data_IF_158944232728
#
_entry.id   IF_158944232728
#
_cell.length_a   1.000
_cell.length_b   1.000
_cell.length_c   1.000
_cell.angle_alpha   90.00
_cell.angle_beta   90.00
_cell.angle_gamma   90.00
#
_symmetry.space_group_name_H-M   'P 1'
#
loop_
_entity.id
_entity.type
_entity.pdbx_description
1 polymer ?
#
# COMPACT_ATOMS: atom_id res chain seq x y z
N UNK A 1 -21.87 -2.61 12.03
CA UNK A 1 -21.28 -1.75 10.51
C UNK A 1 -19.98 -2.80 10.01
N UNK A 2 -19.19 -3.31 10.65
CA UNK A 2 -17.90 -4.22 10.16
C UNK A 2 -18.68 -5.62 9.33
N UNK A 3 -19.47 -6.26 9.96
CA UNK A 3 -19.92 -7.38 9.67
C UNK A 3 -21.14 -7.11 8.26
N UNK A 4 -21.86 -5.72 8.33
CA UNK A 4 -22.31 -5.48 7.51
C UNK A 4 -21.59 -5.48 5.83
N UNK A 5 -20.22 -4.81 6.09
CA UNK A 5 -19.75 -4.21 4.99
C UNK A 5 -19.10 -5.98 4.41
N UNK A 6 -18.50 -6.32 5.70
CA UNK A 6 -18.29 -7.93 4.98
C UNK A 6 -18.90 -8.77 4.48
N UNK A 7 -20.38 -8.64 4.60
CA UNK A 7 -21.78 -9.72 4.49
C UNK A 7 -21.76 -8.81 2.53
N UNK A 8 -21.36 -7.40 2.48
CA UNK A 8 -21.23 -6.77 1.17
C UNK A 8 -20.58 -7.08 0.28
N UNK A 9 -19.19 -7.83 1.06
CA UNK A 9 -18.12 -8.07 -0.12
C UNK A 9 -18.37 -9.62 -0.41
N UNK A 10 -18.77 -10.53 0.87
CA UNK A 10 -18.73 -11.98 0.55
C UNK A 10 -20.19 -12.32 -0.85
N UNK A 11 -21.05 -11.56 -0.01
CA UNK A 11 -22.11 -11.74 -1.53
C UNK A 11 -21.78 -11.45 -2.86
N UNK A 12 -20.94 -10.50 -3.38
CA UNK A 12 -20.56 -10.10 -4.07
C UNK A 12 -19.31 -10.95 -5.04
N UNK A 13 -18.55 -11.77 -4.49
CA UNK A 13 -17.48 -12.68 -5.08
C UNK A 13 -18.02 -12.87 -6.10
N UNK A 14 -17.59 -13.27 -7.35
CA UNK A 14 -17.62 -14.01 -8.37
C UNK A 14 -17.97 -15.49 -8.41
N UNK A 15 -19.10 -15.63 -9.30
CA UNK A 15 -19.49 -16.97 -9.32
C UNK A 15 -19.99 -17.39 -10.47
N UNK A 16 -19.64 -18.48 -11.57
CA UNK A 16 -19.89 -18.54 -12.74
C UNK A 16 -21.43 -18.21 -12.80
N UNK A 17 -21.74 -17.39 -13.54
CA UNK A 17 -23.14 -16.68 -13.97
C UNK A 17 -23.25 -14.95 -13.18
N UNK A 18 -22.29 -14.84 -12.66
CA UNK A 18 -22.67 -12.92 -11.93
C UNK A 18 -22.29 -12.50 -13.52
N UNK A 19 -23.22 -11.19 -13.73
CA UNK A 19 -23.16 -10.33 -14.61
C UNK A 19 -21.77 -9.57 -14.96
N UNK A 20 -20.53 -9.62 -15.13
CA UNK A 20 -19.72 -9.01 -15.86
C UNK A 20 -19.02 -9.07 -16.92
N UNK A 21 -18.13 -7.89 -17.45
CA UNK A 21 -17.37 -8.28 -18.41
C UNK A 21 -16.83 -9.32 -19.21
N UNK A 22 -17.22 -9.55 -20.54
CA UNK A 22 -16.93 -10.55 -21.07
C UNK A 22 -15.19 -10.81 -22.05
N UNK A 23 -14.88 -9.92 -21.67
CA UNK A 23 -13.47 -9.67 -21.95
C UNK A 23 -12.44 -10.04 -20.78
N UNK A 24 -13.29 -9.66 -19.12
CA UNK A 24 -12.16 -9.98 -18.21
C UNK A 24 -12.19 -11.33 -18.01
N UNK A 25 -10.59 -11.61 -17.78
CA UNK A 25 -10.77 -12.90 -17.20
C UNK A 25 -11.08 -13.05 -15.90
N UNK A 26 -11.96 -14.12 -15.30
CA UNK A 26 -12.62 -13.55 -14.22
C UNK A 26 -12.80 -15.36 -13.40
N UNK A 27 -11.90 -15.56 -12.32
CA UNK A 27 -12.46 -17.00 -12.10
C UNK A 27 -13.14 -16.66 -10.52
N UNK A 28 -14.13 -18.08 -9.91
CA UNK A 28 -14.29 -17.93 -8.81
C UNK A 28 -13.64 -17.29 -7.37
N UNK A 29 -14.14 -16.72 -6.99
CA UNK A 29 -13.41 -16.40 -5.34
C UNK A 29 -13.04 -15.10 -5.73
N UNK A 30 -12.40 -14.50 -6.89
CA UNK A 30 -13.01 -13.03 -6.97
C UNK A 30 -13.44 -12.09 -6.49
N UNK A 31 -13.29 -11.06 -5.97
CA UNK A 31 -13.92 -10.05 -4.86
C UNK A 31 -14.09 -8.87 -6.08
N UNK A 32 -15.15 -8.32 -6.21
CA UNK A 32 -16.40 -7.41 -7.05
C UNK A 32 -15.33 -5.97 -6.43
N UNK A 33 -14.57 -5.58 -7.05
CA UNK A 33 -14.35 -3.54 -7.06
C UNK A 33 -15.57 -3.00 -6.91
N UNK A 34 -16.03 -2.98 -7.73
CA UNK A 34 -17.01 -1.62 -8.08
C UNK A 34 -18.57 -2.14 -8.25
N UNK A 35 -19.90 -2.22 -8.55
CA UNK A 35 -20.88 -2.30 -8.89
C UNK A 35 -21.94 -1.31 -9.21
N UNK A 36 -21.84 -1.33 -10.55
CA UNK A 36 -22.79 -0.29 -10.89
C UNK A 36 -24.36 -0.91 -11.09
N UNK A 37 -25.16 0.37 -10.65
CA UNK A 37 -26.46 0.16 -10.60
C UNK A 37 -27.55 0.83 -10.90
N UNK A 38 -28.76 0.37 -11.24
CA UNK A 38 -29.71 1.64 -11.85
C UNK A 38 -29.21 2.13 -13.69
N UNK A 39 -30.17 3.31 -13.98
CA UNK A 39 -29.71 3.63 -15.24
C UNK A 39 -28.51 3.58 -16.22
N UNK A 40 -27.07 3.69 -15.25
CA UNK A 40 -25.80 3.02 -15.60
C UNK A 40 -25.49 2.02 -16.07
N UNK A 41 -26.06 0.93 -15.35
CA UNK A 41 -26.12 -0.45 -15.48
C UNK A 41 -26.65 -1.07 -17.07
N UNK A 42 -27.98 0.04 -16.95
CA UNK A 42 -28.69 -0.50 -18.69
C UNK A 42 -27.36 -0.01 -19.54
N UNK A 43 -26.94 1.16 -19.49
CA UNK A 43 -26.31 1.66 -20.50
C UNK A 43 -24.82 0.49 -20.67
N UNK A 44 -24.48 0.51 -19.16
CA UNK A 44 -23.27 -1.19 -19.37
C UNK A 44 -23.36 -2.43 -19.94
N UNK A 45 -24.73 -2.41 -20.04
CA UNK A 45 -25.35 -3.74 -20.73
C UNK A 45 -25.17 -4.11 -21.80
N UNK A 46 -25.82 -2.72 -22.48
CA UNK A 46 -25.83 -2.42 -23.70
C UNK A 46 -24.75 -2.32 -23.93
N UNK A 47 -24.32 -1.97 -23.83
CA UNK A 47 -22.46 -1.56 -24.97
C UNK A 47 -21.88 -3.48 -24.63
N UNK A 48 -22.22 -4.19 -23.74
CA UNK A 48 -21.54 -5.11 -23.60
C UNK A 48 -22.25 -6.63 -24.27
N UNK A 49 -23.44 -5.75 -25.21
CA UNK A 49 -24.46 -6.89 -26.21
C UNK A 49 -25.26 -7.63 -24.66
N UNK A 50 -25.26 -7.33 -24.30
CA UNK A 50 -26.65 -7.73 -22.93
C UNK A 50 -27.55 -6.87 -22.66
N UNK A 51 -28.14 -6.32 -23.66
CA UNK A 51 -29.41 -5.30 -22.84
C UNK A 51 -30.39 -5.73 -22.92
N UNK A 52 -30.75 -7.19 -22.76
CA UNK A 52 -31.49 -8.21 -22.04
C UNK A 52 -31.87 -8.03 -20.69
N UNK A 53 -30.64 -7.79 -20.11
CA UNK A 53 -30.33 -7.45 -18.85
C UNK A 53 -31.05 -6.42 -17.77
N UNK A 54 -31.26 -5.08 -19.10
CA UNK A 54 -31.84 -3.56 -18.62
C UNK A 54 -30.90 -3.34 -16.96
N UNK A 55 -31.53 -3.23 -16.35
CA UNK A 55 -31.13 -2.36 -14.81
C UNK A 55 -30.70 -3.30 -14.20
N UNK A 56 -29.87 -4.69 -14.58
CA UNK A 56 -29.62 -5.77 -13.58
C UNK A 56 -28.28 -5.11 -13.15
N UNK A 57 -27.56 -5.39 -12.20
CA UNK A 57 -26.50 -4.96 -11.74
C UNK A 57 -25.41 -5.39 -12.28
N UNK A 58 -23.77 -4.44 -12.04
CA UNK A 58 -23.07 -4.94 -13.38
C UNK A 58 -21.44 -4.83 -12.33
N UNK A 59 -20.79 -5.77 -12.37
CA UNK A 59 -20.24 -6.27 -11.27
C UNK A 59 -18.40 -6.50 -11.93
N UNK A 60 -17.47 -5.57 -11.42
CA UNK A 60 -16.36 -5.07 -11.85
C UNK A 60 -15.56 -5.95 -11.24
N UNK A 61 -15.22 -7.38 -11.80
CA UNK A 61 -13.38 -7.63 -10.98
C UNK A 61 -12.27 -7.85 -12.14
N UNK A 62 -11.40 -6.16 -12.10
CA UNK A 62 -10.40 -5.90 -12.95
C UNK A 62 -9.51 -5.67 -11.98
N UNK A 63 -9.94 -5.39 -10.81
CA UNK A 63 -8.67 -4.73 -9.36
C UNK A 63 -8.06 -6.33 -8.77
N UNK A 64 -7.13 -6.53 -8.96
CA UNK A 64 -6.77 -7.94 -8.61
C UNK A 64 -5.99 -7.39 -6.74
N UNK A 65 -6.34 -6.33 -6.43
CA UNK A 65 -5.69 -6.07 -5.00
C UNK A 65 -6.92 -6.58 -4.22
N UNK A 66 -7.89 -5.94 -4.84
CA UNK A 66 -8.95 -6.37 -4.11
C UNK A 66 -9.85 -7.69 -3.34
N UNK A 67 -9.20 -8.72 -4.17
CA UNK A 67 -9.34 -9.93 -3.67
C UNK A 67 -8.65 -9.93 -2.70
N UNK A 68 -7.68 -9.36 -2.25
CA UNK A 68 -6.60 -9.76 -1.45
C UNK A 68 -6.74 -8.91 0.11
N UNK A 69 -7.92 -7.90 -0.06
CA UNK A 69 -8.25 -7.04 1.05
C UNK A 69 -9.10 -7.67 2.17
N UNK A 70 -9.78 -8.69 2.05
CA UNK A 70 -10.81 -9.49 2.64
C UNK A 70 -10.69 -9.96 4.01
N UNK A 71 -9.78 -10.88 3.47
CA UNK A 71 -8.94 -11.92 4.34
C UNK A 71 -8.34 -10.90 5.67
N UNK A 72 -6.91 -10.67 5.26
CA UNK A 72 -6.87 -9.50 6.39
C UNK A 72 -7.39 -8.63 7.31
N UNK A 73 -8.50 -8.09 6.65
CA UNK A 73 -9.75 -7.37 7.07
C UNK A 73 -10.45 -8.18 8.29
N UNK A 74 -10.70 -9.49 7.84
CA UNK A 74 -11.22 -10.30 8.73
C UNK A 74 -10.67 -10.98 10.07
N UNK A 75 -9.49 -10.99 9.29
CA UNK A 75 -8.46 -11.59 11.15
C UNK A 75 -8.09 -10.60 11.52
N UNK A 76 -8.15 -9.32 11.38
CA UNK A 76 -8.35 -7.96 11.98
C UNK A 76 -9.72 -8.03 13.20
N UNK A 77 -10.57 -8.11 12.27
CA UNK A 77 -12.07 -8.05 13.15
C UNK A 77 -11.78 -9.34 14.03
N UNK A 78 -11.92 -10.66 13.72
CA UNK A 78 -12.40 -11.53 14.24
C UNK A 78 -10.88 -11.91 15.48
N UNK A 79 -9.93 -12.03 15.17
CA UNK A 79 -9.30 -12.40 15.46
C UNK A 79 -8.38 -11.33 17.36
N UNK A 80 -8.31 -10.09 16.70
CA UNK A 80 -8.21 -8.90 17.42
C UNK A 80 -9.03 -7.61 18.23
N UNK A 81 -9.85 -7.31 17.67
CA UNK A 81 -10.94 -6.06 17.85
C UNK A 81 -11.91 -6.78 19.16
N UNK A 82 -12.19 -6.25 20.12
CA UNK A 82 -13.29 -7.31 21.35
C UNK A 82 -14.32 -7.39 20.31
N UNK A 83 -14.59 -6.58 19.68
CA UNK A 83 -16.43 -6.36 18.96
C UNK A 83 -16.35 -7.47 17.77
N UNK A 84 -15.60 -8.42 17.58
CA UNK A 84 -15.32 -9.48 16.73
C UNK A 84 -14.78 -10.77 17.35
N UNK A 85 -14.27 -10.80 18.46
CA UNK A 85 -14.40 -12.35 19.32
C UNK A 85 -15.47 -12.88 19.70
N UNK A 86 -15.21 -14.18 19.23
CA UNK A 86 -16.51 -15.21 19.46
C UNK A 86 -17.28 -15.07 18.41
N UNK A 87 -17.71 -13.96 17.12
CA UNK A 87 -18.56 -14.22 16.25
C UNK A 87 -18.27 -14.80 15.08
N UNK A 88 -17.29 -14.97 14.38
CA UNK A 88 -16.84 -15.64 13.53
C UNK A 88 -17.85 -16.90 13.12
N UNK A 89 -18.18 -17.91 13.73
CA UNK A 89 -19.15 -18.65 13.51
C UNK A 89 -19.84 -18.41 13.01
N UNK A 90 -20.95 -17.68 13.69
CA UNK A 90 -22.39 -17.31 13.99
C UNK A 90 -22.40 -16.01 12.46
N UNK A 91 -21.55 -15.68 12.62
CA UNK A 91 -21.30 -14.71 11.18
C UNK A 91 -21.22 -15.38 9.55
N UNK A 92 -20.19 -16.40 9.91
CA UNK A 92 -19.83 -17.24 8.63
C UNK A 92 -21.05 -18.16 8.00
N UNK A 93 -21.76 -18.82 9.52
CA UNK A 93 -23.03 -19.26 8.72
C UNK A 93 -23.94 -18.84 8.69
N UNK A 94 -24.00 -17.62 8.18
CA UNK A 94 -25.12 -16.82 7.58
C UNK A 94 -24.87 -17.10 6.17
N UNK A 95 -26.45 -17.10 5.80
CA UNK A 95 -26.88 -17.57 3.84
C UNK A 95 -26.54 -16.18 3.14
N UNK A 96 -26.30 -16.10 1.76
CA UNK A 96 -26.30 -14.54 1.11
C UNK A 96 -27.65 -14.71 0.71
N UNK A 97 -28.20 -13.18 0.67
CA UNK A 97 -29.40 -12.98 0.07
C UNK A 97 -29.46 -12.67 -1.50
N UNK A 98 -28.13 -12.05 -2.14
CA UNK A 98 -28.05 -11.88 -3.34
C UNK A 98 -28.23 -12.74 -4.42
N UNK A 99 -28.78 -12.21 -5.43
CA UNK A 99 -29.57 -13.58 -6.43
C UNK A 99 -27.86 -14.42 -6.22
N UNK A 100 -27.32 -13.49 -7.47
CA UNK A 100 -25.56 -14.67 -7.75
C UNK A 100 -24.91 -15.47 -6.92
N UNK A 101 -25.59 -15.08 -5.49
CA UNK A 101 -24.68 -15.88 -4.20
C UNK A 101 -25.40 -16.85 -3.48
N UNK A 102 -27.24 -16.48 -3.82
CA UNK A 102 -28.30 -17.06 -3.11
C UNK A 102 -28.08 -18.23 -2.15
N UNK A 103 -28.18 -18.05 -1.01
CA UNK A 103 -28.37 -19.89 -0.30
C UNK A 103 -26.74 -20.17 0.22
N UNK A 104 -25.44 -19.85 -0.59
CA UNK A 104 -24.60 -20.05 0.04
C UNK A 104 -24.15 -19.63 1.11
N UNK A 105 -23.38 -19.97 2.43
CA UNK A 105 -22.82 -19.67 3.56
C UNK A 105 -21.84 -18.89 3.10
N UNK A 106 -22.05 -17.45 4.20
CA UNK A 106 -20.58 -16.37 3.76
C UNK A 106 -19.35 -17.55 4.07
N UNK A 107 -19.40 -18.87 4.75
CA UNK A 107 -18.50 -19.57 4.93
C UNK A 107 -17.54 -20.53 3.90
N UNK A 108 -18.82 -20.66 3.00
CA UNK A 108 -18.68 -21.45 1.66
C UNK A 108 -18.08 -20.55 0.87
N UNK A 109 -18.41 -18.89 0.94
CA UNK A 109 -18.07 -17.57 -0.10
C UNK A 109 -16.74 -17.34 -0.09
N UNK A 110 -16.48 -17.40 1.60
CA UNK A 110 -15.06 -17.40 2.35
C UNK A 110 -13.97 -18.52 1.38
N UNK A 111 -14.67 -19.51 1.75
CA UNK A 111 -13.77 -20.38 1.19
C UNK A 111 -13.41 -20.54 -0.19
N UNK A 112 -14.36 -20.35 -1.04
CA UNK A 112 -13.55 -19.90 -2.65
C UNK A 112 -12.72 -18.95 -2.89
N UNK A 113 -12.32 -17.82 -1.92
CA UNK A 113 -12.11 -16.37 -2.55
C UNK A 113 -10.35 -16.80 -1.35
N UNK A 114 -11.09 -18.09 -0.14
CA UNK A 114 -9.63 -18.38 -0.09
C UNK A 114 -8.52 -19.47 -0.72
N UNK A 115 -9.58 -20.27 -1.46
CA UNK A 115 -9.05 -21.19 -2.35
C UNK A 115 -7.95 -20.38 -3.72
N UNK A 116 -8.95 -19.23 -4.21
CA UNK A 116 -8.64 -18.55 -5.22
C UNK A 116 -6.92 -17.19 -4.71
N UNK A 117 -7.07 -17.04 -3.62
CA UNK A 117 -5.71 -16.66 -3.36
C UNK A 117 -4.49 -17.60 -2.92
N UNK A 118 -4.92 -18.44 -2.90
CA UNK A 118 -3.82 -19.88 -2.24
C UNK A 118 -3.19 -20.39 -3.81
N UNK A 119 -4.19 -20.99 -4.80
CA UNK A 119 -3.84 -21.02 -6.16
C UNK A 119 -3.09 -20.02 -6.61
N UNK A 120 -3.39 -19.09 -6.57
CA UNK A 120 -2.97 -17.83 -7.30
C UNK A 120 -1.38 -17.00 -6.45
N UNK A 121 -1.38 -17.47 -5.24
CA UNK A 121 0.08 -16.93 -4.98
C UNK A 121 0.70 -18.38 -4.89
N UNK A 122 0.64 -19.23 -4.97
CA UNK A 122 1.06 -20.72 -5.06
C UNK A 122 2.71 -20.67 -6.18
N UNK A 123 2.10 -20.32 -7.44
CA UNK A 123 3.23 -20.45 -8.81
C UNK A 123 4.76 -19.47 -8.04
N UNK A 124 4.29 -18.40 -7.69
CA UNK A 124 5.85 -17.53 -7.31
C UNK A 124 6.46 -18.25 -5.98
N UNK A 125 5.73 -18.65 -4.84
CA UNK A 125 6.25 -19.54 -3.65
C UNK A 125 6.81 -20.57 -4.20
N UNK A 126 6.78 -21.59 -5.29
CA UNK A 126 7.60 -22.52 -5.49
C UNK A 126 8.14 -22.07 -6.69
N UNK A 127 8.06 -21.27 -7.51
CA UNK A 127 9.39 -20.91 -8.52
C UNK A 127 9.03 -19.23 -8.39
N UNK A 128 10.20 -18.58 -7.77
CA UNK A 128 10.01 -17.37 -7.32
C UNK A 128 10.75 -16.13 -8.73
N UNK A 129 9.80 -16.05 -9.19
CA UNK A 129 10.27 -15.08 -10.52
C UNK A 129 9.15 -14.03 -11.26
N UNK A 130 9.47 -12.83 -11.95
CA UNK A 130 8.84 -12.18 -12.57
C UNK A 130 7.74 -12.47 -12.91
N UNK A 131 7.83 -13.19 -13.80
CA UNK A 131 6.73 -14.28 -14.54
C UNK A 131 5.44 -15.01 -13.77
N UNK A 132 5.96 -14.87 -11.95
CA UNK A 132 4.90 -15.77 -11.45
C UNK A 132 4.56 -14.52 -10.04
N UNK A 133 4.85 -12.96 -10.73
CA UNK A 133 4.48 -12.20 -9.81
C UNK A 133 2.58 -12.31 -10.58
N UNK A 134 2.28 -11.14 -9.47
CA UNK A 134 0.40 -11.04 -9.86
C UNK A 134 0.69 -9.80 -10.91
N UNK A 135 0.27 -10.36 -12.22
CA UNK A 135 0.28 -9.21 -13.39
C UNK A 135 -1.32 -8.59 -13.31
N UNK A 136 -1.27 -7.25 -13.86
CA UNK A 136 -3.05 -6.87 -13.89
C UNK A 136 -3.31 -7.72 -15.15
N UNK A 137 -4.40 -8.43 -15.05
CA UNK A 137 -5.35 -9.05 -16.25
C UNK A 137 -5.19 -8.43 -17.63
N UNK A 138 -4.58 -9.30 -18.44
CA UNK A 138 -4.91 -8.56 -19.80
C UNK A 138 -5.54 -8.02 -20.66
N UNK A 139 -4.88 -7.16 -20.95
CA UNK A 139 -6.05 -5.95 -21.51
C UNK A 139 -6.35 -4.46 -20.73
N UNK A 140 -6.24 -4.84 -19.35
CA UNK A 140 -6.77 -3.99 -18.26
C UNK A 140 -5.40 -3.38 -18.11
N UNK A 141 -5.68 -1.73 -17.80
CA UNK A 141 -4.45 -1.17 -17.75
C UNK A 141 -4.75 -0.57 -16.20
N UNK A 142 -5.58 -1.16 -15.48
CA UNK A 142 -5.67 -0.90 -13.74
C UNK A 142 -5.82 -2.09 -13.12
N UNK A 143 -6.00 -1.96 -11.48
CA UNK A 143 -5.69 -3.79 -10.86
C UNK A 143 -5.40 -3.33 -9.63
N UNK A 144 -4.78 -2.26 -9.66
CA UNK A 144 -4.74 -2.04 -8.35
C UNK A 144 -5.27 -0.79 -7.80
N UNK A 145 -5.58 -0.41 -6.08
CA UNK A 145 -6.11 0.80 -5.88
C UNK A 145 -5.62 2.25 -6.52
N UNK A 146 -4.95 1.84 -7.43
CA UNK A 146 -4.33 3.24 -8.29
C UNK A 146 -5.56 3.05 -9.63
N UNK A 147 -7.11 2.94 -9.21
CA UNK A 147 -7.46 2.95 -10.72
C UNK A 147 -7.17 3.95 -11.68
N UNK A 148 -6.65 4.78 -12.10
CA UNK A 148 -6.13 4.88 -13.29
C UNK A 148 -5.33 4.60 -14.04
N UNK A 149 -5.79 4.95 -15.17
CA UNK A 149 -4.83 3.70 -16.16
C UNK A 149 -3.33 4.28 -16.29
N UNK A 150 -3.04 5.27 -15.78
CA UNK A 150 -1.50 5.85 -15.77
C UNK A 150 -1.22 5.64 -14.07
N UNK A 151 -2.16 5.34 -13.40
CA UNK A 151 -1.57 5.26 -12.09
C UNK A 151 -0.58 4.26 -11.43
N UNK A 152 -0.06 3.48 -12.52
CA UNK A 152 1.22 2.49 -11.85
C UNK A 152 2.02 3.01 -13.12
N UNK A 153 2.27 4.41 -13.55
CA UNK A 153 3.16 4.35 -14.88
C UNK A 153 3.44 4.10 -15.78
N UNK A 154 2.40 3.19 -16.57
CA UNK A 154 1.98 2.51 -17.39
C UNK A 154 2.75 0.56 -17.42
N UNK A 155 3.22 0.87 -15.93
CA UNK A 155 3.50 -0.44 -15.32
C UNK A 155 2.74 -1.94 -15.14
N UNK A 156 2.68 -2.81 -15.16
CA UNK A 156 1.71 -4.16 -15.18
C UNK A 156 2.22 -5.09 -13.81
N UNK A 157 3.02 -4.98 -13.37
CA UNK A 157 3.13 -5.69 -12.44
C UNK A 157 3.36 -4.54 -10.77
N UNK A 158 2.09 -4.63 -10.14
CA UNK A 158 2.37 -3.66 -8.92
C UNK A 158 2.88 -4.15 -8.00
N UNK A 159 3.61 -3.51 -7.22
CA UNK A 159 4.45 -3.62 -5.89
C UNK A 159 3.57 -3.82 -4.63
N UNK A 160 2.26 -3.23 -4.46
CA UNK A 160 1.44 -2.77 -3.34
C UNK A 160 0.83 -4.00 -3.11
N UNK A 161 0.29 -4.76 -4.02
CA UNK A 161 -0.08 -5.88 -4.32
C UNK A 161 0.92 -7.26 -4.19
N UNK A 162 2.06 -7.17 -4.69
CA UNK A 162 2.71 -8.37 -4.77
C UNK A 162 4.09 -8.48 -3.48
N UNK A 163 4.26 -7.01 -2.73
CA UNK A 163 5.47 -6.81 -1.73
C UNK A 163 4.24 -7.03 -0.61
N UNK A 164 3.23 -5.93 -0.36
CA UNK A 164 2.18 -6.17 0.88
C UNK A 164 1.08 -7.09 0.78
N UNK A 165 -0.08 -7.29 -0.17
CA UNK A 165 -1.20 -7.78 -0.10
C UNK A 165 -1.02 -9.34 -0.08
N UNK A 166 -0.25 -9.81 -1.30
CA UNK A 166 0.05 -11.16 -1.15
C UNK A 166 0.44 -11.62 -0.02
N UNK A 167 1.41 -11.43 0.59
CA UNK A 167 1.91 -11.99 1.55
C UNK A 167 0.81 -11.60 2.88
N UNK A 168 0.14 -10.21 3.22
CA UNK A 168 -0.32 -9.96 4.15
C UNK A 168 -1.75 -10.75 4.22
N UNK A 169 -2.27 -11.25 2.85
CA UNK A 169 -3.49 -12.19 2.72
C UNK A 169 -2.87 -13.17 3.22
N UNK A 170 -1.96 -14.03 2.88
CA UNK A 170 -1.04 -15.41 3.34
C UNK A 170 -1.09 -15.67 4.62
N UNK A 171 -0.57 -14.39 5.59
CA UNK A 171 -0.37 -14.45 7.00
C UNK A 171 -2.06 -14.41 8.09
N UNK A 172 -2.54 -13.40 7.30
CA UNK A 172 -4.18 -13.57 7.49
C UNK A 172 -5.07 -14.92 7.35
N UNK A 173 -4.76 -15.49 6.09
CA UNK A 173 -5.27 -16.89 5.90
C UNK A 173 -4.80 -17.84 6.91
N UNK A 174 -3.25 -18.09 7.11
CA UNK A 174 -2.84 -18.94 8.38
C UNK A 174 -3.35 -18.51 9.82
N UNK A 175 -3.56 -17.18 9.76
CA UNK A 175 -3.71 -17.11 11.40
C UNK A 175 -5.34 -17.32 11.78
N UNK A 176 -6.02 -17.38 10.63
CA UNK A 176 -7.84 -17.77 10.38
C UNK A 176 -7.67 -19.19 10.37
N UNK A 177 -6.64 -19.70 10.16
CA UNK A 177 -6.55 -21.84 10.24
C UNK A 177 -6.17 -22.07 11.49
N UNK A 178 -5.30 -21.15 11.72
CA UNK A 178 -4.78 -21.00 13.27
C UNK A 178 -6.14 -21.44 14.33
N UNK A 179 -6.57 -20.60 14.44
CA UNK A 179 -7.93 -19.64 15.14
C UNK A 179 -9.24 -21.08 14.87
N UNK A 180 -9.07 -21.60 13.87
CA UNK A 180 -10.13 -22.82 13.51
C UNK A 180 -11.57 -21.89 12.94
N UNK A 181 -11.09 -20.71 12.40
CA UNK A 181 -12.20 -20.05 11.55
C UNK A 181 -12.39 -20.40 10.40
N UNK A 182 -10.90 -21.44 9.70
CA UNK A 182 -10.67 -21.65 8.28
C UNK A 182 -10.28 -23.03 8.66
N UNK A 183 -9.92 -23.84 7.53
CA UNK A 183 -9.34 -25.11 7.61
C UNK A 183 -8.34 -25.30 8.18
N UNK A 184 -8.01 -25.79 9.29
CA UNK A 184 -6.16 -25.56 9.80
C UNK A 184 -5.35 -25.84 8.93
N UNK A 185 -5.82 -27.40 8.10
CA UNK A 185 -4.49 -27.67 7.26
C UNK A 185 -3.90 -26.66 6.41
N UNK A 186 -4.68 -25.45 6.12
CA UNK A 186 -4.19 -24.23 5.64
C UNK A 186 -2.77 -23.63 6.15
N UNK A 187 -2.78 -23.74 7.81
CA UNK A 187 -2.05 -22.95 7.97
C UNK A 187 -0.46 -22.94 7.97
N UNK A 188 0.03 -24.49 7.99
CA UNK A 188 1.53 -24.63 7.28
C UNK A 188 1.83 -24.05 5.72
N UNK A 189 0.84 -24.40 5.05
CA UNK A 189 1.07 -23.95 3.23
C UNK A 189 0.91 -22.52 3.18
N UNK A 190 0.11 -21.91 4.10
CA UNK A 190 0.00 -20.30 3.48
C UNK A 190 1.00 -19.23 4.43
N UNK A 191 2.07 -20.13 5.79
CA UNK A 191 2.59 -19.44 6.20
C UNK A 191 4.00 -19.74 5.40
N UNK A 192 4.08 -20.76 4.38
CA UNK A 192 5.37 -21.14 3.65
C UNK A 192 5.32 -20.29 2.73
N UNK A 193 4.29 -20.26 2.06
CA UNK A 193 3.80 -19.08 0.65
C UNK A 193 4.08 -17.80 1.23
N UNK A 194 3.68 -17.32 1.98
CA UNK A 194 3.77 -15.92 2.60
C UNK A 194 5.53 -15.89 2.72
N UNK A 195 5.85 -16.42 3.53
CA UNK A 195 7.49 -16.57 3.62
C UNK A 195 8.54 -16.26 2.64
N UNK A 196 7.96 -17.07 1.50
CA UNK A 196 8.59 -16.86 0.30
C UNK A 196 8.46 -15.73 -0.11
N UNK A 197 7.10 -15.25 -0.45
CA UNK A 197 6.58 -14.11 -0.86
C UNK A 197 7.25 -12.57 -0.19
N UNK A 198 7.46 -12.81 1.11
CA UNK A 198 8.27 -11.73 1.94
C UNK A 198 10.01 -11.78 2.13
N UNK A 199 10.38 -12.78 1.62
CA UNK A 199 11.53 -12.91 1.48
C UNK A 199 12.18 -12.45 -0.02
N UNK A 200 11.50 -12.83 -1.24
CA UNK A 200 11.84 -12.56 -2.52
C UNK A 200 10.92 -11.48 -3.42
N UNK A 201 9.92 -11.03 -3.25
CA UNK A 201 9.24 -10.25 -3.95
C UNK A 201 9.49 -8.82 -4.07
N UNK A 202 10.00 -8.26 -2.70
CA UNK A 202 10.96 -7.07 -2.93
C UNK A 202 11.75 -6.47 -3.76
N UNK A 203 12.77 -7.91 -3.76
CA UNK A 203 14.13 -7.79 -4.57
C UNK A 203 14.18 -7.67 -6.07
N UNK A 204 12.50 -7.45 -6.62
CA UNK A 204 12.63 -7.68 -8.04
C UNK A 204 12.12 -6.07 -8.35
N UNK A 205 11.78 -5.61 -7.47
CA UNK A 205 11.26 -3.91 -7.42
C UNK A 205 12.58 -2.91 -6.89
N UNK A 206 13.62 -3.28 -6.50
CA UNK A 206 14.89 -2.59 -6.31
C UNK A 206 15.34 -1.77 -7.09
N UNK A 207 15.55 -0.41 -6.83
CA UNK A 207 15.95 0.47 -7.70
C UNK A 207 17.19 0.90 -7.22
N UNK A 208 18.50 1.06 -7.76
CA UNK A 208 19.66 0.77 -7.41
C UNK A 208 20.24 2.03 -8.35
N UNK A 209 20.92 3.36 -8.09
CA UNK A 209 21.33 4.40 -8.89
C UNK A 209 22.64 5.11 -7.72
N UNK A 210 23.70 5.57 -8.17
CA UNK A 210 24.59 6.02 -7.67
C UNK A 210 23.97 7.51 -7.10
N UNK A 211 24.31 8.02 -5.68
CA UNK A 211 23.59 9.05 -5.04
C UNK A 211 23.83 10.35 -6.19
N UNK A 212 24.55 10.39 -6.59
CA UNK A 212 25.00 11.65 -7.76
C UNK A 212 24.44 12.01 -8.83
N UNK A 213 23.74 10.58 -9.54
CA UNK A 213 23.18 10.80 -10.26
C UNK A 213 21.34 10.75 -9.93
N UNK A 214 20.97 10.10 -8.38
CA UNK A 214 19.52 10.27 -8.22
C UNK A 214 19.70 11.65 -7.69
N UNK A 215 20.72 12.86 -7.35
CA UNK A 215 20.50 13.85 -6.96
C UNK A 215 20.23 14.56 -8.15
N UNK A 216 21.30 14.22 -9.29
CA UNK A 216 20.69 14.71 -10.42
C UNK A 216 19.58 14.94 -11.17
N UNK A 217 18.78 13.78 -11.01
CA UNK A 217 17.18 13.99 -11.46
C UNK A 217 16.23 14.55 -10.24
N UNK A 218 16.66 14.76 -9.25
CA UNK A 218 16.09 15.31 -8.56
C UNK A 218 16.10 16.66 -8.46
N UNK A 219 17.47 17.31 -9.25
CA UNK A 219 17.34 18.66 -9.07
C UNK A 219 16.67 19.32 -10.96
N UNK A 220 16.85 17.92 -11.55
CA UNK A 220 16.07 18.37 -13.05
C UNK A 220 14.18 18.30 -12.85
N UNK A 221 13.73 17.26 -11.87
CA UNK A 221 12.17 17.43 -11.73
C UNK A 221 12.01 18.83 -11.20
N UNK A 222 12.93 19.17 -9.80
CA UNK A 222 12.77 20.78 -9.31
C UNK A 222 12.50 21.82 -10.19
N UNK A 223 13.37 21.73 -11.24
CA UNK A 223 13.42 22.53 -12.15
C UNK A 223 12.14 22.68 -12.83
N UNK A 224 11.86 20.98 -13.39
CA UNK A 224 10.89 21.26 -14.08
C UNK A 224 9.61 21.11 -13.42
N UNK A 225 9.69 21.00 -11.74
CA UNK A 225 7.92 21.36 -11.03
C UNK A 225 8.11 23.16 -10.78
N UNK A 226 9.17 23.33 -11.29
CA UNK A 226 9.74 25.08 -11.28
C UNK A 226 9.27 25.06 -9.31
N UNK A 227 10.20 24.64 -9.08
CA UNK A 227 10.31 24.68 -7.41
C UNK A 227 11.75 25.52 -7.18
N UNK A 228 11.45 25.79 -5.75
CA UNK A 228 12.79 26.10 -5.14
C UNK A 228 14.21 25.73 -4.78
N UNK A 229 14.91 25.74 -5.08
CA UNK A 229 16.56 24.87 -5.58
C UNK A 229 16.59 24.37 -3.55
N UNK A 230 16.23 25.46 -2.64
CA UNK A 230 16.35 25.26 -1.60
C UNK A 230 15.70 24.26 -0.93
N UNK A 231 14.69 23.40 -1.14
CA UNK A 231 14.38 22.21 -0.62
C UNK A 231 14.87 21.14 -0.99
N UNK A 232 16.02 20.89 -2.04
CA UNK A 232 16.74 19.94 -2.09
C UNK A 232 17.94 19.96 -1.04
N UNK A 233 17.46 20.75 0.10
CA UNK A 233 19.11 20.82 1.06
C UNK A 233 17.78 20.83 2.77
N UNK A 234 18.63 20.21 3.06
CA UNK A 234 18.24 20.35 4.90
C UNK A 234 16.98 19.48 4.71
N UNK A 235 16.22 19.87 5.71
CA UNK A 235 14.66 19.71 6.02
C UNK A 235 13.78 20.41 4.86
N UNK A 236 14.24 20.42 3.81
CA UNK A 236 13.33 20.99 2.48
C UNK A 236 12.18 22.18 3.06
N UNK A 237 11.12 21.76 2.87
CA UNK A 237 9.46 22.02 3.30
C UNK A 237 9.83 22.26 4.79
N UNK A 238 10.21 21.72 5.71
CA UNK A 238 10.33 21.63 7.08
C UNK A 238 11.36 22.46 7.25
N UNK A 239 12.77 22.89 6.78
CA UNK A 239 13.37 24.17 7.30
C UNK A 239 13.11 24.86 8.81
N UNK A 240 11.87 25.47 8.37
CA UNK A 240 11.46 26.42 9.15
C UNK A 240 10.71 25.96 10.72
N UNK A 241 11.07 24.54 11.19
CA UNK A 241 10.02 23.68 11.90
C UNK A 241 11.27 22.62 13.30
N UNK A 242 10.47 23.56 14.19
CA UNK A 242 11.77 22.90 15.49
C UNK A 242 11.04 21.37 15.53
N UNK A 243 12.26 20.47 15.95
CA UNK A 243 12.66 18.53 16.12
C UNK A 243 11.63 19.04 17.59
N UNK A 244 10.77 17.68 18.23
CA UNK A 244 10.54 17.57 19.62
C UNK A 244 10.28 16.19 19.97
N UNK A 245 11.12 14.89 19.29
CA UNK A 245 11.33 13.44 19.58
C UNK A 245 12.01 14.03 21.49
N UNK A 246 10.67 13.73 22.48
CA UNK A 246 11.53 12.99 23.60
C UNK A 246 12.00 11.53 23.51
N UNK A 247 13.39 11.54 23.67
CA UNK A 247 14.30 10.25 23.27
C UNK A 247 14.96 9.72 22.50
N UNK A 248 15.21 10.78 21.78
CA UNK A 248 16.43 10.60 20.85
C UNK A 248 17.65 11.37 21.06
N UNK A 249 19.05 10.82 21.76
CA UNK A 249 20.27 11.20 22.02
C UNK A 249 20.44 12.67 21.31
N UNK A 250 20.51 13.47 22.18
CA UNK A 250 21.59 14.91 21.80
C UNK A 250 22.13 15.23 21.61
N UNK A 251 23.03 14.20 20.77
CA UNK A 251 24.77 13.95 20.92
C UNK A 251 24.96 13.40 19.09
N UNK A 252 23.69 12.55 18.53
CA UNK A 252 24.01 13.02 16.99
C UNK A 252 23.67 14.40 16.61
N UNK A 253 24.90 14.89 16.03
CA UNK A 253 25.09 16.12 15.53
C UNK A 253 23.46 16.57 14.81
N UNK A 254 23.63 17.97 14.28
CA UNK A 254 22.22 18.03 13.74
C UNK A 254 22.31 17.84 12.12
N UNK A 255 21.79 16.48 11.94
CA UNK A 255 21.89 15.64 10.37
C UNK A 255 20.50 15.68 10.06
N UNK A 256 19.91 16.80 9.80
CA UNK A 256 18.76 16.67 8.68
C UNK A 256 18.96 15.62 7.91
N UNK A 257 19.96 14.60 7.93
CA UNK A 257 20.06 14.06 7.02
C UNK A 257 19.20 12.37 6.89
N UNK A 258 18.94 12.35 5.24
CA UNK A 258 18.23 11.13 5.45
C UNK A 258 19.49 9.63 5.22
N UNK A 259 18.92 8.64 4.88
CA UNK A 259 20.36 7.59 4.34
C UNK A 259 20.87 7.79 3.56
N UNK A 260 20.34 8.61 2.78
CA UNK A 260 21.22 9.24 1.63
C UNK A 260 22.51 9.63 1.90
N UNK A 261 22.45 10.26 3.23
CA UNK A 261 23.78 10.77 3.71
C UNK A 261 24.50 10.15 4.33
N UNK A 262 24.52 8.88 4.57
CA UNK A 262 25.37 7.75 5.58
C UNK A 262 26.85 7.22 4.08
N UNK A 263 27.71 6.92 4.44
CA UNK A 263 28.66 6.22 3.58
C UNK A 263 28.41 5.40 2.34
N UNK A 264 27.54 5.17 2.20
CA UNK A 264 27.09 4.79 0.59
C UNK A 264 27.37 5.29 -0.56
N UNK A 265 27.89 4.86 -1.53
CA UNK A 265 28.08 5.31 -2.82
C UNK A 265 26.71 5.20 -3.45
N UNK A 266 25.96 4.32 -3.38
CA UNK A 266 24.66 3.87 -4.15
C UNK A 266 23.02 4.53 -2.98
N UNK A 267 22.13 5.17 -4.10
CA UNK A 267 20.83 4.93 -3.42
C UNK A 267 19.89 3.90 -4.15
N UNK A 268 19.27 3.03 -2.62
CA UNK A 268 17.86 2.05 -3.09
C UNK A 268 16.90 2.69 -2.75
N UNK A 269 16.37 2.22 -3.69
CA UNK A 269 14.49 2.62 -3.61
C UNK A 269 13.79 1.35 -3.80
N UNK A 270 11.78 1.21 -3.52
CA UNK A 270 11.16 0.40 -4.15
C UNK A 270 10.71 1.21 -5.95
N UNK A 271 10.90 0.25 -6.47
CA UNK A 271 9.97 0.60 -7.86
C UNK A 271 8.15 0.77 -7.47
N UNK A 272 7.34 1.84 -8.30
CA UNK A 272 5.99 1.61 -8.15
C UNK A 272 5.37 0.62 -8.58
N UNK A 273 5.78 0.17 -9.45
CA UNK A 273 5.35 -1.21 -10.54
C UNK A 273 6.45 -1.74 -11.17
N UNK A 274 6.55 -3.12 -11.69
CA UNK A 274 7.61 -3.16 -13.37
C UNK A 274 6.81 -3.49 -14.38
N UNK A 275 7.24 -2.70 -15.68
CA UNK A 275 7.05 -2.80 -17.32
C UNK A 275 6.39 -4.46 -17.45
N UNK A 276 5.85 -4.74 -18.76
CA UNK A 276 5.79 -6.31 -19.42
C UNK A 276 7.22 -6.68 -19.28
N UNK A 277 7.96 -5.72 -19.77
CA UNK A 277 10.01 -6.18 -19.69
C UNK A 277 10.90 -6.54 -18.63
N UNK A 278 9.79 -6.62 -17.37
CA UNK A 278 10.30 -6.56 -16.08
C UNK A 278 11.07 -5.70 -15.74
N UNK A 279 11.73 -4.26 -16.16
CA UNK A 279 12.07 -2.98 -16.08
C UNK A 279 11.17 -2.34 -14.92
N UNK A 280 11.52 -1.68 -13.90
CA UNK A 280 11.23 -0.68 -12.69
C UNK A 280 10.45 0.50 -13.42
N UNK A 281 9.29 0.73 -12.84
CA UNK A 281 8.82 2.55 -12.92
C UNK A 281 9.55 3.06 -11.87
N UNK A 282 10.70 3.96 -11.64
CA UNK A 282 11.45 4.79 -11.11
C UNK A 282 10.50 5.73 -10.57
N UNK A 283 9.37 5.48 -9.74
CA UNK A 283 8.85 6.69 -8.93
C UNK A 283 8.81 5.81 -7.57
N UNK A 284 8.87 7.05 -6.62
CA UNK A 284 9.10 6.82 -5.45
C UNK A 284 7.76 6.79 -4.44
N UNK A 285 7.33 6.11 -4.18
CA UNK A 285 5.77 5.58 -3.67
C UNK A 285 5.17 5.51 -2.11
N UNK A 286 3.60 6.20 -1.94
CA UNK A 286 3.61 5.37 -0.76
C UNK A 286 3.18 4.09 -0.17
N UNK A 287 3.17 3.13 -1.29
CA UNK A 287 2.89 2.32 -1.14
C UNK A 287 3.85 0.93 -0.27
N UNK A 288 5.04 1.59 0.25
CA UNK A 288 5.95 0.98 0.68
C UNK A 288 5.57 0.94 2.09
N UNK A 289 4.47 1.85 2.15
CA UNK A 289 3.66 1.65 3.81
C UNK A 289 2.82 -0.22 3.90
N UNK A 290 2.99 -0.63 3.07
CA UNK A 290 1.95 -1.58 3.15
C UNK A 290 2.42 -2.94 3.84
N UNK A 291 3.90 -3.34 2.95
CA UNK A 291 4.90 -4.52 4.17
C UNK A 291 4.88 -4.09 5.47
N UNK A 292 5.11 -2.46 5.84
CA UNK A 292 5.41 -2.34 7.63
C UNK A 292 3.77 -2.45 8.15
N UNK A 293 2.97 -2.50 7.43
CA UNK A 293 1.68 -3.09 8.24
C UNK A 293 1.54 -4.09 8.09
N UNK A 294 1.55 -4.88 7.44
CA UNK A 294 1.63 -6.37 7.41
C UNK A 294 2.87 -7.35 7.91
N UNK A 295 3.75 -7.50 7.47
CA UNK A 295 4.87 -7.93 7.78
C UNK A 295 5.18 -7.52 9.21
N UNK A 296 6.11 -8.71 9.99
CA UNK A 296 6.78 -9.31 11.09
C UNK A 296 8.25 -9.18 11.48
N UNK A 297 8.70 -8.94 9.70
CA UNK A 297 9.92 -9.29 9.55
C UNK A 297 10.44 -8.32 8.19
N UNK A 298 10.91 -7.60 8.51
CA UNK A 298 11.12 -6.54 7.80
C UNK A 298 12.60 -6.28 7.33
N UNK A 299 13.44 -6.62 6.51
CA UNK A 299 15.08 -6.21 6.52
C UNK A 299 15.31 -4.98 6.87
N UNK A 300 16.59 -4.97 7.28
CA UNK A 300 17.50 -3.69 7.21
C UNK A 300 17.65 -3.08 6.35
N UNK A 301 17.74 -3.68 5.01
CA UNK A 301 17.55 -3.13 3.54
C UNK A 301 16.65 -1.74 3.44
N UNK A 302 15.58 -3.04 3.65
CA UNK A 302 13.97 -2.03 3.45
C UNK A 302 13.65 -1.35 4.29
N UNK A 303 14.10 -0.94 5.74
CA UNK A 303 13.98 0.21 6.65
C UNK A 303 14.83 1.45 6.42
N UNK A 304 16.11 0.78 5.52
CA UNK A 304 16.82 2.15 5.12
C UNK A 304 15.67 3.34 3.89
N UNK A 305 15.41 2.56 3.42
CA UNK A 305 14.55 2.81 2.02
C UNK A 305 13.56 3.60 2.45
N UNK A 306 12.71 3.13 3.69
CA UNK A 306 11.78 3.83 4.16
C UNK A 306 12.29 5.28 4.86
N UNK A 307 13.36 5.07 5.36
CA UNK A 307 14.22 5.74 6.37
C UNK A 307 14.42 7.37 4.72
N UNK A 308 14.61 6.91 3.82
CA UNK A 308 15.22 7.81 2.51
C UNK A 308 14.02 8.13 2.10
N UNK A 309 12.84 7.42 1.85
CA UNK A 309 11.52 8.02 1.52
C UNK A 309 10.45 8.89 2.23
N UNK A 310 10.63 8.90 3.46
CA UNK A 310 10.63 9.76 4.82
C UNK A 310 11.17 10.97 4.35
N UNK A 311 11.70 11.41 3.73
CA UNK A 311 12.89 12.44 3.54
C UNK A 311 12.02 13.75 3.15
N UNK A 312 11.76 14.67 3.51
CA UNK A 312 11.44 16.29 2.47
C UNK A 312 10.85 15.89 0.99
N UNK A 313 10.11 16.54 0.30
CA UNK A 313 10.05 16.26 -1.23
C UNK A 313 10.78 17.41 -1.31
N UNK A 314 11.15 17.13 -2.43
CA UNK A 314 11.34 16.30 -3.80
C UNK A 314 12.09 15.26 -3.69
N UNK A 315 12.88 15.48 -2.46
CA UNK A 315 14.22 14.18 -2.06
C UNK A 315 13.29 13.00 -1.72
N UNK A 316 12.07 12.88 -0.77
CA UNK A 316 11.47 11.95 -0.60
C UNK A 316 9.81 12.56 -0.66
N UNK A 317 9.27 11.33 -0.17
CA UNK A 317 7.51 11.57 0.04
C UNK A 317 6.71 12.98 0.97
N UNK A 318 7.57 13.50 1.96
CA UNK A 318 6.90 14.08 2.57
C UNK A 318 6.73 15.78 2.14
N UNK A 319 5.61 16.02 2.69
CA UNK A 319 5.03 17.37 2.46
C UNK A 319 4.53 18.02 3.38
N UNK A 320 4.39 19.08 3.99
CA UNK A 320 4.12 19.98 5.03
C UNK A 320 2.21 19.56 5.37
N UNK A 321 1.73 19.18 4.19
CA UNK A 321 0.47 18.55 4.17
C UNK A 321 0.56 16.90 4.12
N UNK A 322 1.50 15.83 4.38
CA UNK A 322 1.21 14.70 3.83
C UNK A 322 1.72 14.19 2.99
N UNK A 323 2.46 12.67 2.83
CA UNK A 323 2.93 12.07 2.20
C UNK A 323 2.33 12.29 0.48
N UNK A 324 3.19 12.32 -0.30
CA UNK A 324 2.69 12.32 -1.62
C UNK A 324 2.51 10.96 -1.97
N UNK A 325 1.43 10.40 -2.71
CA UNK A 325 1.45 8.94 -3.33
C UNK A 325 2.46 8.69 -4.37
N UNK A 326 3.01 9.13 -5.16
CA UNK A 326 4.17 9.22 -5.82
C UNK A 326 4.69 10.23 -6.16
N UNK A 327 6.38 10.29 -6.22
CA UNK A 327 7.18 10.95 -6.49
C UNK A 327 8.00 10.87 -7.68
N UNK A 328 8.05 11.19 -8.87
CA UNK A 328 8.98 10.71 -10.21
C UNK A 328 10.19 11.47 -9.90
N UNK A 329 10.56 12.20 -9.01
CA UNK A 329 12.08 13.19 -9.04
C UNK A 329 13.25 12.53 -8.88
N UNK A 330 13.17 11.00 -9.42
CA UNK A 330 14.13 10.03 -8.80
C UNK A 330 14.08 9.65 -10.46
N UNK A 331 13.22 9.41 -11.46
CA UNK A 331 12.95 8.95 -12.28
C UNK A 331 13.81 9.27 -13.61
N UNK A 332 14.56 8.85 -14.50
CA UNK A 332 15.49 9.00 -15.69
C UNK A 332 14.53 9.57 -16.81
N UNK A 333 13.15 9.36 -16.64
CA UNK A 333 12.33 9.57 -17.75
C UNK A 333 11.61 10.55 -17.09
N UNK A 334 12.07 11.49 -18.13
CA UNK A 334 10.92 13.35 -17.61
C UNK A 334 9.70 13.49 -17.95
N UNK A 335 9.15 11.80 -18.78
CA UNK A 335 7.62 11.74 -19.46
C UNK A 335 6.86 11.79 -18.34
N UNK A 336 7.54 11.32 -17.26
CA UNK A 336 6.81 10.37 -16.26
C UNK A 336 6.31 11.12 -15.05
N UNK A 337 7.26 12.21 -15.47
CA UNK A 337 7.17 13.99 -14.49
C UNK A 337 5.41 14.03 -14.67
N UNK A 338 5.03 14.34 -15.82
CA UNK A 338 3.54 14.77 -16.08
C UNK A 338 3.06 13.42 -15.81
N UNK A 339 2.92 12.60 -15.74
CA UNK A 339 2.48 11.20 -15.30
C UNK A 339 1.82 11.07 -13.85
N UNK A 340 2.89 11.69 -13.34
CA UNK A 340 2.66 11.86 -11.82
C UNK A 340 2.34 13.24 -11.32
N UNK A 341 2.19 13.96 -11.88
CA UNK A 341 2.13 15.79 -11.70
C UNK A 341 1.07 15.96 -10.67
N UNK A 342 1.26 16.90 -9.83
CA UNK A 342 -0.02 16.95 -8.09
C UNK A 342 -1.31 17.48 -9.49
N UNK A 343 -1.83 17.51 -9.91
CA UNK A 343 -2.80 17.56 -10.93
C UNK A 343 -3.75 16.33 -11.36
N UNK A 344 -2.37 14.99 -10.88
CA UNK A 344 -2.42 13.65 -11.58
C UNK A 344 -3.78 12.92 -10.45
N UNK A 345 -4.27 12.06 -10.13
CA UNK A 345 -5.29 11.51 -9.31
C UNK A 345 -4.64 10.55 -8.38
N UNK A 346 -3.45 9.94 -8.98
CA UNK A 346 -2.75 9.29 -8.75
C UNK A 346 -1.17 9.48 -8.53
N UNK A 347 -0.48 10.74 -8.83
CA UNK A 347 0.72 11.36 -8.78
C UNK A 347 0.87 12.17 -7.61
N UNK A 348 1.87 12.92 -7.85
CA UNK A 348 1.83 13.76 -6.31
C UNK A 348 1.03 14.52 -5.36
N UNK A 349 0.17 13.78 -5.27
CA UNK A 349 -1.15 14.24 -4.68
C UNK A 349 -0.65 13.43 -3.05
N UNK A 350 -2.14 13.83 -2.23
CA UNK A 350 -1.61 13.09 -0.54
C UNK A 350 -3.54 12.43 -0.73
N UNK A 351 -3.37 10.86 -0.24
CA UNK A 351 -4.25 10.16 0.11
C UNK A 351 -4.52 9.93 1.49
N UNK A 352 -5.79 9.97 1.87
CA UNK A 352 -5.72 9.97 3.41
C UNK A 352 -5.62 8.45 4.10
N UNK A 353 -5.93 7.01 3.48
CA UNK A 353 -5.61 6.44 3.86
C UNK A 353 -3.67 5.39 3.08
N UNK A 354 -3.40 6.05 2.65
CA UNK A 354 -2.21 5.53 2.44
C UNK A 354 -1.58 6.17 3.50
N UNK A 355 -1.71 7.31 4.00
CA UNK A 355 -1.72 8.00 5.41
C UNK A 355 -1.43 7.40 6.27
N UNK A 356 -3.06 6.78 6.53
CA UNK A 356 -2.90 5.96 8.05
C UNK A 356 -2.26 4.54 7.72
N UNK A 357 -2.01 3.91 6.09
CA UNK A 357 -1.24 2.43 6.50
C UNK A 357 0.15 3.16 6.58
N UNK A 358 0.73 4.14 5.84
CA UNK A 358 2.03 4.24 6.36
C UNK A 358 2.76 4.86 7.65
N UNK A 359 1.73 5.41 8.63
CA UNK A 359 1.86 5.99 9.30
C UNK A 359 2.14 4.45 10.71
N UNK A 360 0.61 3.74 10.25
CA UNK A 360 0.58 2.65 11.40
C UNK A 360 1.16 1.34 11.24
N UNK A 361 1.58 1.20 9.84
CA UNK A 361 3.00 0.33 9.66
C UNK A 361 4.36 1.00 10.33
N UNK A 362 4.61 2.23 10.16
CA UNK A 362 6.07 2.38 10.68
C UNK A 362 6.38 2.52 12.30
N UNK A 363 4.94 3.04 13.10
CA UNK A 363 4.90 2.84 14.17
C UNK A 363 4.70 1.40 14.79
N UNK A 364 4.31 0.45 13.71
CA UNK A 364 4.15 -0.67 14.52
C UNK A 364 5.67 -1.41 14.33
N UNK A 365 6.04 -1.17 13.29
CA UNK A 365 7.46 -1.78 13.21
C UNK A 365 8.61 -1.53 14.24
N UNK A 366 8.42 0.34 15.03
CA UNK A 366 9.32 0.87 15.81
C UNK A 366 8.92 0.04 17.39
N UNK A 367 7.51 -0.15 17.21
CA UNK A 367 7.03 -0.37 18.93
C UNK A 367 7.71 -1.66 19.05
N UNK A 368 8.18 -2.98 18.06
CA UNK A 368 9.12 -3.86 17.90
C UNK A 368 10.52 -3.86 18.41
N UNK A 369 11.14 -2.51 18.46
CA UNK A 369 12.49 -2.11 19.39
C UNK A 369 11.81 -1.79 20.93
N UNK A 370 10.82 -1.47 21.33
CA UNK A 370 10.92 -1.63 22.84
C UNK A 370 10.83 -0.16 22.77
N UNK A 371 10.85 0.36 23.81
CA UNK A 371 10.76 1.21 24.45
C UNK A 371 10.99 2.86 23.87
N UNK A 372 10.63 3.13 22.11
CA UNK A 372 11.06 4.34 21.77
C UNK A 372 9.75 5.08 21.45
N UNK A 373 8.66 4.88 21.16
CA UNK A 373 7.28 5.33 21.27
C UNK A 373 7.22 5.80 22.87
N UNK A 374 6.07 6.60 23.21
CA UNK A 374 5.51 7.24 23.79
C UNK A 374 4.20 6.15 24.23
N UNK A 375 4.23 5.45 25.41
CA UNK A 375 2.51 4.67 26.04
C UNK A 375 1.29 5.48 25.89
N UNK A 376 1.32 6.76 25.40
CA UNK A 376 0.26 7.34 25.51
C UNK A 376 -0.20 7.37 23.68
N UNK A 377 0.74 7.26 22.90
CA UNK A 377 0.62 6.86 21.36
C UNK A 377 -0.81 5.99 21.10
N UNK A 378 -1.91 6.10 20.85
CA UNK A 378 -2.89 5.26 20.48
C UNK A 378 -2.80 4.37 19.88
N UNK A 379 -2.33 2.60 20.32
CA UNK A 379 -1.33 1.53 19.34
C UNK A 379 -2.62 0.73 19.41
N UNK A 380 -3.24 0.44 18.24
CA UNK A 380 -3.69 -1.28 18.57
C UNK A 380 -2.74 -2.14 17.04
N UNK A 381 -1.63 -2.84 18.17
CA UNK A 381 -1.30 -3.81 17.44
C UNK A 381 -1.94 -4.82 16.92
N UNK A 382 -2.27 -4.77 15.39
CA UNK A 382 -3.34 -5.52 14.87
C UNK A 382 -3.05 -6.68 14.51
N UNK A 383 -1.06 -6.82 14.60
CA UNK A 383 -0.76 -8.34 14.25
C UNK A 383 0.35 -9.20 15.30
N UNK A 384 0.48 -10.46 15.25
CA UNK A 384 1.54 -11.05 15.86
C UNK A 384 2.86 -10.43 15.99
N UNK A 385 3.19 -9.86 17.47
CA UNK A 385 4.68 -9.52 17.66
C UNK A 385 5.72 -10.09 17.01
N UNK A 386 7.15 -10.32 16.89
CA UNK A 386 8.00 -11.33 16.04
C UNK A 386 8.84 -12.24 17.33
N UNK A 387 8.86 -13.19 16.87
CA UNK A 387 9.57 -14.32 18.06
C UNK A 387 10.36 -13.20 18.74
N UNK A 388 11.30 -12.55 17.71
CA UNK A 388 12.98 -11.49 18.31
C UNK A 388 12.48 -10.42 17.89
N UNK A 389 12.90 -9.73 18.22
CA UNK A 389 13.17 -8.25 18.38
C UNK A 389 13.79 -8.13 16.99
N UNK A 390 13.64 -7.23 16.11
CA UNK A 390 14.45 -7.31 14.52
C UNK A 390 15.48 -6.53 14.54
N UNK A 391 16.80 -7.21 13.69
CA UNK A 391 18.01 -6.70 14.49
C UNK A 391 18.37 -5.46 13.53
N UNK A 392 17.90 -4.80 12.91
CA UNK A 392 18.07 -2.89 12.49
C UNK A 392 17.95 -2.30 13.94
N UNK A 393 16.92 -2.83 14.68
CA UNK A 393 16.56 -2.00 16.39
C UNK A 393 17.63 -1.71 16.72
N UNK A 394 18.97 -2.32 16.47
CA UNK A 394 20.48 -2.23 17.20
C UNK A 394 20.74 -1.28 16.62
N UNK A 395 20.89 -0.45 15.03
CA UNK A 395 20.93 1.05 14.61
C UNK A 395 20.37 2.09 14.74
N UNK A 396 21.11 2.51 15.64
CA UNK A 396 20.43 3.40 16.33
C UNK A 396 20.74 5.23 15.00
N UNK A 397 21.19 5.21 14.09
CA UNK A 397 20.91 6.01 13.41
C UNK A 397 19.87 6.03 12.51
N UNK A 398 19.55 4.34 12.35
CA UNK A 398 18.77 4.37 10.98
C UNK A 398 17.30 4.33 11.93
N UNK A 399 17.34 3.68 13.11
CA UNK A 399 16.08 3.53 14.47
C UNK A 399 15.81 5.61 14.06
N UNK A 400 16.73 6.30 14.58
CA UNK A 400 16.89 8.25 14.51
C UNK A 400 15.89 8.42 13.54
N UNK A 401 16.32 8.10 11.95
CA UNK A 401 16.22 8.43 11.33
C UNK A 401 14.56 8.03 11.00
N UNK A 402 14.29 7.38 11.20
CA UNK A 402 12.71 6.82 10.90
C UNK A 402 11.64 7.42 12.07
N UNK A 403 12.68 8.22 13.38
CA UNK A 403 11.71 8.60 13.91
C UNK A 403 11.52 10.36 13.42
N UNK A 404 12.64 10.33 12.94
CA UNK A 404 12.53 11.95 12.26
C UNK A 404 11.37 11.91 11.21
N UNK A 405 11.51 10.83 10.20
CA UNK A 405 10.33 10.33 9.58
C UNK A 405 9.17 10.30 10.23
N UNK A 406 8.99 9.58 11.10
CA UNK A 406 7.68 10.02 11.93
C UNK A 406 6.98 11.26 11.98
N UNK A 407 8.28 11.65 12.74
CA UNK A 407 7.82 13.24 13.04
C UNK A 407 7.33 14.41 11.84
N UNK A 408 7.83 14.22 10.90
CA UNK A 408 7.40 14.88 9.70
C UNK A 408 6.49 14.37 8.87
N UNK A 409 5.93 12.91 9.38
CA UNK A 409 4.67 12.64 9.08
C UNK A 409 3.53 13.42 9.35
N UNK A 410 3.67 13.50 11.20
CA UNK A 410 2.39 13.65 12.14
C UNK A 410 2.47 15.19 11.60
N UNK A 411 3.61 16.38 11.41
CA UNK A 411 3.57 17.19 11.08
C UNK A 411 2.73 17.86 10.08
N UNK A 412 2.63 16.29 8.64
CA UNK A 412 2.31 16.78 7.57
C UNK A 412 0.61 16.51 7.99
N UNK A 413 -0.05 15.74 9.33
CA UNK A 413 -1.12 15.54 9.11
C UNK A 413 -1.77 16.95 10.02
N UNK A 414 -0.76 17.38 10.21
CA UNK A 414 -1.40 18.73 11.49
C UNK A 414 -1.53 20.04 10.68
N UNK A 415 -0.51 19.78 8.99
CA UNK A 415 -0.43 21.25 8.44
C UNK A 415 -2.11 20.69 7.52
N UNK A 416 -2.50 19.32 7.20
CA UNK A 416 -3.46 18.91 6.59
C UNK A 416 -4.62 19.04 7.31
N UNK A 417 -4.72 19.65 8.74
CA UNK A 417 -5.92 19.70 9.69
C UNK A 417 -7.83 19.33 8.85
N UNK A 418 -7.55 21.03 7.79
CA UNK A 418 -9.01 20.43 7.06
C UNK A 418 -9.59 19.58 6.29
N UNK A 419 -7.89 18.88 5.85
CA UNK A 419 -8.50 17.89 4.73
C UNK A 419 -8.35 16.22 4.96
N UNK A 420 -7.62 16.07 6.34
CA UNK A 420 -7.22 14.81 6.58
C UNK A 420 -8.44 13.82 6.99
N UNK A 421 -9.67 14.33 6.86
CA UNK A 421 -10.36 13.10 6.91
C UNK A 421 -11.20 13.22 5.41
N UNK A 422 -10.59 13.94 4.23
CA UNK A 422 -10.61 14.15 2.83
C UNK A 422 -10.25 12.75 2.31
N UNK A 423 -10.64 11.41 1.07
CA UNK A 423 -10.09 10.88 0.81
C UNK A 423 -8.52 10.59 -0.34
N UNK A 424 -8.98 12.13 -0.91
CA UNK A 424 -7.45 12.60 -1.63
C UNK A 424 -7.62 14.00 -1.33
N UNK A 425 -6.41 14.79 -1.23
CA UNK A 425 -6.18 16.21 -1.61
C UNK A 425 -4.70 16.57 -2.29
N UNK A 426 -4.83 17.48 -2.79
CA UNK A 426 -3.52 18.51 -3.36
C UNK A 426 -3.50 19.37 -3.52
N UNK A 427 -1.98 20.08 -3.99
CA UNK A 427 -1.53 21.32 -2.89
C UNK A 427 -0.82 22.34 -4.31
N UNK A 428 -0.67 23.92 -4.13
CA UNK A 428 0.43 24.21 -5.25
C UNK A 428 1.65 25.41 -4.50
N UNK A 429 2.66 25.10 -4.77
CA UNK A 429 3.42 25.92 -4.26
C UNK A 429 3.18 27.46 -4.26
N UNK A 430 3.15 28.37 -3.23
CA UNK A 430 3.05 29.71 -3.29
C UNK A 430 4.08 29.99 -3.31
N UNK A 431 4.86 30.45 -4.59
CA UNK A 431 6.54 31.15 -3.84
C UNK A 431 5.93 32.54 -3.45
N UNK A 432 6.30 32.41 -2.12
CA UNK A 432 6.35 34.31 -1.74
C UNK A 432 7.89 34.66 -1.51
N UNK A 433 8.10 35.64 -2.33
CA UNK A 433 9.28 36.78 -2.74
C UNK A 433 8.81 37.73 -0.79
N UNK A 434 8.35 36.99 -0.19
CA UNK A 434 8.46 37.99 1.21
C UNK A 434 8.07 37.03 2.16
N UNK A 435 8.47 36.96 3.28
CA UNK A 435 9.16 36.34 4.37
C UNK A 435 8.00 35.56 4.61
N UNK A 436 7.95 34.68 5.33
CA UNK A 436 6.76 33.12 6.12
C UNK A 436 6.04 32.60 4.78
N UNK A 437 6.92 31.24 4.96
CA UNK A 437 6.34 30.03 3.84
C UNK A 437 5.06 29.46 4.24
N UNK A 438 3.89 29.21 3.41
CA UNK A 438 2.86 28.85 3.50
C UNK A 438 2.64 27.90 2.28
N UNK A 439 1.97 26.75 2.91
CA UNK A 439 1.69 25.63 1.84
C UNK A 439 0.38 25.70 1.57
#
# INVERSE_FOLDING_TARGET
MFQAAFSGVLERLYLNGSNTYSKEQVFEGEVCHEETIGDYSSYININNGRGDLGGAPYYAYSMIDTDLLLLPSLAHYFLELPQGKDRAYWFLMRTSSLDTTKGRTYYDLLHLNVKFVMDTSQPFADNPSVDNLRHLKPGEPVGSWRDSSTGLGNGRIPFDVNVGLVPGCLRAIASLAKAGILDKSLEDTANRYATVWEQRASGFFEVKMPIEQAFSHILNYTQWANLTADLNYGEGAFNDSSFAVQGAAPTAPNTAHGWLSNDDTDHMFYALSLFNDSTPVQTLHSDIGAPLLYANNISERYMKAIADALLPFPKGLLTPIGPVVANPAMDANINDYSLFDRAQYHGSVVWGFQNAILASGLIRQLSFCGSYLDSSLPFVDVYTQPAAIPPWCMNKELVGALLAGLDRLWRGFEGAGKNIYSEVWSYSYINKNCGAMGF
#
